data_IF_490401403929
#
_entry.id   IF_490401403929
#
_cell.length_a   1.000
_cell.length_b   1.000
_cell.length_c   1.000
_cell.angle_alpha   90.00
_cell.angle_beta   90.00
_cell.angle_gamma   90.00
#
_symmetry.space_group_name_H-M   'P 1'
#
loop_
_entity.id
_entity.type
_entity.pdbx_description
1 polymer ?
#
# COMPACT_ATOMS: atom_id res chain seq x y z
N UNK A 1 11.40 15.04 -17.68
CA UNK A 1 11.35 15.41 -16.22
C UNK A 1 9.92 14.37 -15.11
N UNK A 2 8.88 14.90 -16.15
CA UNK A 2 7.47 13.79 -15.32
C UNK A 2 7.57 12.24 -15.99
N UNK A 3 8.20 12.06 -16.61
CA UNK A 3 8.54 10.34 -16.50
C UNK A 3 8.99 10.60 -15.25
N UNK A 4 10.16 11.05 -14.82
CA UNK A 4 10.79 10.33 -13.35
C UNK A 4 9.28 10.39 -12.77
N UNK A 5 8.94 11.44 -12.34
CA UNK A 5 8.01 12.00 -11.23
C UNK A 5 7.21 10.61 -10.67
N UNK A 6 6.35 10.25 -12.04
CA UNK A 6 5.40 9.58 -12.04
C UNK A 6 6.01 7.81 -11.89
N UNK A 7 7.44 7.28 -12.53
CA UNK A 7 7.66 6.15 -11.91
C UNK A 7 8.23 6.05 -10.66
N UNK A 8 8.65 6.95 -9.46
CA UNK A 8 8.95 7.09 -8.33
C UNK A 8 7.95 7.50 -7.30
N UNK A 9 6.88 7.79 -7.80
CA UNK A 9 5.35 7.85 -7.39
C UNK A 9 4.60 6.62 -7.75
N UNK A 10 4.74 5.87 -8.67
CA UNK A 10 4.21 4.29 -8.45
C UNK A 10 5.66 3.24 -8.19
N UNK A 11 6.74 3.49 -7.82
CA UNK A 11 7.55 2.77 -6.78
C UNK A 11 7.25 3.10 -5.25
N UNK A 12 6.79 4.33 -4.94
CA UNK A 12 6.12 4.54 -3.52
C UNK A 12 4.76 3.61 -3.09
N UNK A 13 4.52 3.66 -4.26
CA UNK A 13 2.66 3.39 -4.13
C UNK A 13 3.29 1.55 -4.31
N UNK A 14 3.86 1.17 -4.81
CA UNK A 14 4.04 -0.22 -4.65
C UNK A 14 4.92 -1.14 -3.93
N UNK A 15 5.84 0.11 -2.82
CA UNK A 15 6.71 -0.80 -1.50
C UNK A 15 5.17 -0.24 -0.90
N UNK A 16 4.73 0.87 -0.20
CA UNK A 16 3.45 0.89 0.12
C UNK A 16 2.13 -0.60 0.41
N UNK A 17 2.35 -0.69 -0.75
CA UNK A 17 1.08 -2.00 -1.47
C UNK A 17 1.66 -3.40 -0.72
N UNK A 18 3.50 -3.68 -0.87
CA UNK A 18 3.48 -4.40 -0.34
C UNK A 18 4.11 -4.67 1.36
N UNK A 19 4.05 -3.59 1.70
CA UNK A 19 3.47 -3.20 3.31
C UNK A 19 2.95 -3.65 4.06
N UNK A 20 1.24 -3.19 2.96
CA UNK A 20 0.12 -3.66 3.85
C UNK A 20 0.30 -4.83 3.07
N UNK A 21 0.52 -5.54 2.19
CA UNK A 21 0.35 -6.94 2.18
C UNK A 21 0.97 -8.09 3.05
N UNK A 22 2.34 -7.89 3.43
CA UNK A 22 3.03 -8.38 4.72
C UNK A 22 2.22 -7.64 6.28
N UNK A 23 1.41 -6.83 6.37
CA UNK A 23 0.86 -6.86 7.68
C UNK A 23 -0.54 -7.61 7.56
N UNK A 24 -1.38 -7.81 6.43
CA UNK A 24 -2.41 -8.68 6.27
C UNK A 24 -1.92 -9.88 6.42
N UNK A 25 -0.90 -10.27 5.64
CA UNK A 25 -0.70 -11.86 5.85
C UNK A 25 0.16 -12.45 7.06
N UNK A 26 0.58 -11.63 7.66
CA UNK A 26 1.66 -11.81 8.78
C UNK A 26 0.87 -11.08 10.54
N UNK A 27 0.58 -9.78 10.05
CA UNK A 27 0.27 -8.91 11.13
C UNK A 27 1.10 -8.26 12.06
N UNK A 28 2.55 -8.50 10.84
CA UNK A 28 3.65 -7.68 10.92
C UNK A 28 3.58 -6.06 10.24
N UNK A 29 3.51 -4.82 11.12
CA UNK A 29 3.78 -3.47 10.24
C UNK A 29 4.43 -3.18 10.70
N UNK A 30 4.87 -1.76 10.09
CA UNK A 30 5.66 -0.62 10.42
C UNK A 30 5.03 -0.24 11.76
N UNK A 31 6.47 0.09 12.81
CA UNK A 31 6.27 0.78 13.84
C UNK A 31 6.32 2.46 14.10
N UNK A 32 5.13 2.93 13.34
CA UNK A 32 4.88 4.61 13.44
C UNK A 32 4.95 4.91 14.70
N UNK A 33 4.38 4.67 15.56
CA UNK A 33 4.65 4.76 16.93
C UNK A 33 6.08 5.11 17.66
N UNK A 34 7.20 4.78 16.84
CA UNK A 34 8.44 4.88 17.53
C UNK A 34 8.96 6.09 16.57
N UNK A 35 7.79 7.03 15.70
CA UNK A 35 8.22 7.84 15.25
C UNK A 35 8.56 9.22 15.79
N UNK A 36 9.05 9.95 16.34
CA UNK A 36 9.10 11.23 17.60
C UNK A 36 8.48 12.56 16.72
N UNK A 37 8.48 12.71 15.62
CA UNK A 37 7.92 13.63 14.49
C UNK A 37 6.38 13.32 14.80
N UNK A 38 5.74 13.64 15.47
CA UNK A 38 3.72 13.68 14.75
C UNK A 38 3.93 13.83 13.57
N UNK A 39 4.50 15.20 13.03
CA UNK A 39 3.90 15.33 11.51
C UNK A 39 4.77 14.05 10.33
N UNK A 40 5.70 14.07 10.41
CA UNK A 40 6.27 12.75 10.12
C UNK A 40 5.46 11.12 10.29
N UNK A 41 5.67 11.36 11.31
CA UNK A 41 4.21 9.60 11.62
C UNK A 41 2.88 10.14 11.09
N UNK A 42 2.47 11.17 10.93
CA UNK A 42 1.09 11.36 9.96
C UNK A 42 1.18 11.40 8.80
N UNK A 43 2.17 11.57 8.18
CA UNK A 43 2.81 11.29 6.45
C UNK A 43 3.12 9.86 6.26
N UNK A 44 3.93 8.99 7.14
CA UNK A 44 3.84 7.87 6.99
C UNK A 44 2.55 6.67 7.07
N UNK A 45 2.00 7.09 8.52
CA UNK A 45 0.59 6.57 8.18
C UNK A 45 -0.28 6.63 7.19
N UNK A 46 -0.54 8.30 6.44
CA UNK A 46 -1.26 8.11 5.24
C UNK A 46 -0.18 7.52 3.82
N UNK A 47 1.28 7.45 3.94
CA UNK A 47 1.36 6.56 2.96
C UNK A 47 1.59 5.35 2.97
N UNK A 48 1.49 4.49 4.39
CA UNK A 48 0.89 3.29 4.30
C UNK A 48 -0.37 2.78 3.80
N UNK A 49 -1.40 3.92 4.70
CA UNK A 49 -3.00 3.86 4.26
C UNK A 49 -3.14 3.39 2.68
N UNK A 50 -1.96 4.16 1.94
CA UNK A 50 -2.50 4.07 0.22
C UNK A 50 -1.97 2.29 -0.55
N UNK A 51 -1.35 2.19 0.31
CA UNK A 51 -1.45 0.39 -0.05
C UNK A 51 -2.05 -0.09 0.08
N UNK A 52 -2.76 0.21 1.46
CA UNK A 52 -3.89 -1.00 1.77
C UNK A 52 -5.38 -0.33 1.06
N UNK A 53 -5.66 0.77 0.62
CA UNK A 53 -6.35 1.18 -0.20
C UNK A 53 -6.46 0.71 -1.12
N UNK A 54 -4.99 0.86 -2.21
CA UNK A 54 -4.51 -0.31 -3.51
C UNK A 54 -4.69 -1.83 -3.47
N UNK A 55 -4.45 -2.24 -2.40
CA UNK A 55 -5.17 -3.70 -2.41
C UNK A 55 -6.28 -3.77 -2.47
N UNK A 56 -7.17 -3.30 -1.43
CA UNK A 56 -9.10 -3.15 -1.64
C UNK A 56 -9.33 -3.26 -2.49
N UNK A 57 -9.29 -2.05 -3.31
CA UNK A 57 -9.58 -1.57 -4.63
C UNK A 57 -9.37 -2.66 -5.71
N UNK A 58 -8.17 -2.98 -5.90
CA UNK A 58 -6.87 -3.83 -6.71
C UNK A 58 -7.98 -5.28 -6.55
N UNK A 59 -8.38 -5.56 -5.41
CA UNK A 59 -8.93 -6.97 -5.35
C UNK A 59 -10.34 -7.08 -5.56
N UNK A 60 -10.97 -5.91 -5.37
CA UNK A 60 -12.55 -5.83 -5.92
C UNK A 60 -12.83 -6.02 -7.16
N UNK A 61 -11.73 -4.91 -7.98
CA UNK A 61 -11.36 -5.23 -9.34
C UNK A 61 -11.53 -6.33 -10.00
N UNK A 62 -10.18 -7.17 -9.62
CA UNK A 62 -10.24 -8.12 -9.70
C UNK A 62 -11.31 -8.89 -10.00
N UNK A 63 -11.80 -9.50 -8.77
CA UNK A 63 -12.58 -10.35 -8.14
C UNK A 63 -14.06 -9.76 -9.60
N UNK A 64 -14.16 -8.96 -10.20
CA UNK A 64 -15.19 -8.36 -10.90
C UNK A 64 -14.77 -8.94 -12.51
N UNK A 65 -13.43 -9.42 -13.01
CA UNK A 65 -12.89 -9.85 -13.80
C UNK A 65 -12.93 -11.46 -13.83
N UNK A 66 -13.56 -11.80 -15.11
CA UNK A 66 -13.22 -13.05 -15.61
C UNK A 66 -12.00 -13.67 -16.02
N UNK A 67 -11.20 -12.99 -15.75
CA UNK A 67 -9.71 -13.52 -16.14
C UNK A 67 -9.50 -13.89 -14.49
N UNK A 68 -10.42 -13.98 -13.34
CA UNK A 68 -9.82 -13.81 -12.08
C UNK A 68 -10.71 -14.86 -11.70
N UNK A 69 -10.23 -16.07 -10.62
CA UNK A 69 -11.36 -16.93 -10.06
C UNK A 69 -10.93 -17.03 -8.49
N UNK A 70 -12.03 -17.05 -7.73
CA UNK A 70 -11.64 -16.93 -6.54
C UNK A 70 -11.36 -18.35 -5.68
N UNK A 71 -10.22 -18.71 -5.69
CA UNK A 71 -9.85 -19.91 -4.87
C UNK A 71 -9.68 -20.15 -3.05
N UNK A 72 -10.46 -20.77 -2.69
CA UNK A 72 -10.39 -20.39 -1.41
C UNK A 72 -9.66 -21.45 -0.70
#
# INVERSE_FOLDING_TARGET
MISKIVHYAADAVLVSAVLAGIKRSSGLGVATEKIESGEVRTYVDKYLTIGEWVLDQGSAFLSSSEYFERKR
#
